data_IF_322185850882
#
_entry.id   IF_322185850882
#
_cell.length_a   1.000
_cell.length_b   1.000
_cell.length_c   1.000
_cell.angle_alpha   90.00
_cell.angle_beta   90.00
_cell.angle_gamma   90.00
#
_symmetry.space_group_name_H-M   'P 1'
#
loop_
_entity.id
_entity.type
_entity.pdbx_description
1 polymer ?
#
# COMPACT_ATOMS: atom_id res chain seq x y z
N UNK A 1 -14.27 49.27 34.01
CA UNK A 1 -14.74 47.67 33.42
C UNK A 1 -13.76 47.27 32.06
N UNK A 2 -13.03 46.18 32.12
CA UNK A 2 -11.91 45.79 31.21
C UNK A 2 -13.17 44.42 30.38
N UNK A 3 -13.59 45.14 29.40
CA UNK A 3 -13.61 43.57 28.83
C UNK A 3 -12.79 43.13 28.53
N UNK A 4 -12.64 41.99 29.09
CA UNK A 4 -11.16 40.84 28.83
C UNK A 4 -11.92 39.85 27.46
N UNK A 5 -10.83 39.60 27.04
CA UNK A 5 -10.84 39.15 25.30
C UNK A 5 -11.14 37.91 25.84
N UNK A 6 -12.54 37.48 25.57
CA UNK A 6 -12.84 35.95 25.35
C UNK A 6 -12.25 35.64 23.90
N UNK A 7 -12.26 36.49 22.89
CA UNK A 7 -11.34 35.65 21.54
C UNK A 7 -10.01 34.89 21.89
N UNK A 8 -9.60 35.58 22.88
CA UNK A 8 -7.90 34.95 23.07
C UNK A 8 -8.18 33.48 24.12
N UNK A 9 -8.72 33.57 24.57
CA UNK A 9 -9.25 32.35 25.60
C UNK A 9 -9.71 30.75 24.66
N UNK A 10 -10.77 31.40 23.89
CA UNK A 10 -10.81 30.31 22.88
C UNK A 10 -9.86 30.35 22.22
N UNK A 11 -8.70 31.11 21.59
CA UNK A 11 -7.73 30.12 20.08
C UNK A 11 -7.00 29.51 20.98
N UNK A 12 -6.38 30.01 22.21
CA UNK A 12 -5.35 29.10 23.24
C UNK A 12 -6.37 27.61 23.52
N UNK A 13 -7.08 27.78 23.88
CA UNK A 13 -7.75 26.35 24.30
C UNK A 13 -7.97 25.38 22.77
N UNK A 14 -8.17 26.08 21.85
CA UNK A 14 -8.42 25.29 20.79
C UNK A 14 -7.03 25.10 20.01
N UNK A 15 -5.65 25.78 20.37
CA UNK A 15 -4.21 25.22 20.06
C UNK A 15 -3.61 24.10 21.27
N UNK A 16 -4.17 24.39 22.41
CA UNK A 16 -4.05 23.28 23.32
C UNK A 16 -4.76 22.09 23.21
N UNK A 17 -5.71 21.99 22.84
CA UNK A 17 -6.47 20.64 22.01
C UNK A 17 -5.69 19.90 20.93
N UNK A 18 -5.22 20.37 20.14
CA UNK A 18 -4.42 20.38 19.12
C UNK A 18 -3.09 19.50 19.41
N UNK A 19 -2.29 20.35 20.30
CA UNK A 19 -1.16 19.58 20.77
C UNK A 19 -0.73 18.26 21.65
N UNK A 20 -1.77 18.06 21.97
CA UNK A 20 -1.87 16.88 23.07
C UNK A 20 -2.17 15.30 22.62
N UNK A 21 -2.99 15.21 21.61
CA UNK A 21 -3.95 14.07 20.91
C UNK A 21 -3.36 14.17 19.68
N UNK A 22 -2.50 14.73 19.16
CA UNK A 22 -1.50 14.30 17.47
C UNK A 22 -0.62 13.43 17.35
N UNK A 23 -0.44 12.86 18.35
CA UNK A 23 1.14 11.72 18.60
C UNK A 23 0.67 10.50 18.68
N UNK A 24 0.62 10.22 17.80
CA UNK A 24 0.12 8.01 17.76
C UNK A 24 1.89 7.70 18.02
N UNK A 25 1.76 6.57 18.48
CA UNK A 25 2.58 5.28 18.48
C UNK A 25 2.90 4.60 17.11
N UNK A 26 3.47 4.62 16.17
CA UNK A 26 3.65 3.53 15.01
C UNK A 26 3.66 1.82 15.50
N UNK A 27 2.71 1.21 15.50
CA UNK A 27 2.66 -0.06 15.61
C UNK A 27 3.99 -1.18 15.25
N UNK A 28 4.79 -1.11 14.73
CA UNK A 28 5.90 -1.63 13.75
C UNK A 28 7.37 -0.97 14.12
N UNK A 29 7.34 0.56 14.37
CA UNK A 29 8.38 0.81 14.21
C UNK A 29 8.68 1.44 15.51
N UNK A 30 7.72 1.66 16.21
CA UNK A 30 7.19 2.41 17.53
C UNK A 30 7.53 3.70 18.06
N UNK A 31 7.76 4.45 17.17
CA UNK A 31 7.86 5.78 16.60
C UNK A 31 6.87 6.59 17.06
N UNK A 32 7.05 7.67 17.82
CA UNK A 32 6.00 8.51 17.74
C UNK A 32 5.92 9.56 16.60
N UNK A 33 4.78 9.20 16.36
CA UNK A 33 4.99 10.67 14.87
C UNK A 33 3.15 11.54 14.78
N UNK A 34 3.32 12.47 14.09
CA UNK A 34 1.84 13.38 14.24
C UNK A 34 1.00 12.85 13.25
N UNK A 35 0.23 12.29 14.12
CA UNK A 35 -1.14 11.54 12.99
C UNK A 35 -2.38 11.68 13.43
N UNK A 36 -3.06 13.05 12.56
CA UNK A 36 -3.79 13.51 12.36
C UNK A 36 -5.88 12.39 12.02
N UNK A 37 -5.28 11.16 11.47
CA UNK A 37 -6.19 10.66 11.41
C UNK A 37 -6.16 9.42 12.37
N UNK A 38 -7.09 8.74 13.49
CA UNK A 38 -7.14 7.88 14.08
C UNK A 38 -7.00 6.18 12.88
N UNK A 39 -7.32 5.08 13.65
CA UNK A 39 -7.00 4.12 12.53
C UNK A 39 -8.52 3.61 12.15
N UNK A 40 -9.40 4.26 12.55
CA UNK A 40 -10.69 3.55 11.78
C UNK A 40 -11.05 4.89 11.04
N UNK A 41 -10.90 5.96 11.15
CA UNK A 41 -10.66 7.02 10.38
C UNK A 41 -9.85 6.44 8.73
N UNK A 42 -8.61 5.93 8.82
CA UNK A 42 -7.96 4.82 7.83
C UNK A 42 -9.15 3.90 7.11
N UNK A 43 -9.46 3.45 7.62
CA UNK A 43 -10.32 2.42 7.66
C UNK A 43 -11.64 2.72 6.81
N UNK A 44 -12.17 3.63 7.01
CA UNK A 44 -13.05 4.43 6.78
C UNK A 44 -12.33 4.94 5.41
N UNK A 45 -11.53 5.68 5.50
CA UNK A 45 -10.63 6.38 4.39
C UNK A 45 -10.79 5.45 3.38
N UNK A 46 -9.98 4.41 3.54
CA UNK A 46 -9.80 3.34 2.93
C UNK A 46 -11.13 2.71 1.53
N UNK A 47 -11.90 2.13 2.50
CA UNK A 47 -12.92 1.62 2.43
C UNK A 47 -13.78 2.55 1.64
N UNK A 48 -13.82 3.68 1.48
CA UNK A 48 -14.69 4.63 0.37
C UNK A 48 -13.81 4.85 -0.83
N UNK A 49 -12.70 5.06 -0.42
CA UNK A 49 -11.68 5.15 -2.08
C UNK A 49 -11.78 3.96 -2.87
N UNK A 50 -11.71 2.62 -2.10
CA UNK A 50 -11.58 1.66 -2.96
C UNK A 50 -12.27 1.37 -3.95
N UNK A 51 -13.34 1.24 -4.53
CA UNK A 51 -14.38 0.71 -5.60
C UNK A 51 -13.93 1.77 -6.21
N UNK A 52 -14.00 3.17 -6.15
CA UNK A 52 -12.89 4.09 -7.63
C UNK A 52 -11.77 4.36 -7.85
N UNK A 53 -11.44 3.73 -6.56
CA UNK A 53 -9.88 3.50 -6.89
C UNK A 53 -9.33 2.51 -7.74
N UNK A 54 -10.22 1.70 -7.31
CA UNK A 54 -9.89 -0.15 -8.44
C UNK A 54 -10.37 0.47 -9.97
N UNK A 55 -11.30 1.22 -9.89
CA UNK A 55 -12.11 1.51 -11.18
C UNK A 55 -10.77 2.70 -12.44
N UNK A 56 -10.22 3.39 -11.63
CA UNK A 56 -8.91 4.24 -12.27
C UNK A 56 -8.24 3.12 -13.04
N UNK A 57 -7.85 2.07 -12.39
CA UNK A 57 -6.76 1.10 -12.95
C UNK A 57 -7.14 -0.26 -13.64
N UNK A 58 -8.51 0.24 -14.03
CA UNK A 58 -9.24 -0.67 -14.94
C UNK A 58 -10.22 -1.99 -14.10
N UNK A 59 -10.51 -1.55 -12.76
CA UNK A 59 -10.83 -2.95 -11.83
C UNK A 59 -10.59 -4.18 -11.51
N UNK A 60 -10.86 -4.83 -11.04
CA UNK A 60 -10.64 -6.14 -10.55
C UNK A 60 -10.24 -6.99 -11.46
N UNK A 61 -9.01 -7.65 -11.91
CA UNK A 61 -8.65 -8.51 -13.48
C UNK A 61 -9.36 -9.70 -13.16
N UNK A 62 -9.76 -9.64 -14.63
CA UNK A 62 -11.03 -11.04 -14.50
C UNK A 62 -10.50 -12.44 -14.84
N UNK A 63 -9.72 -12.59 -13.91
CA UNK A 63 -9.43 -13.89 -13.33
C UNK A 63 -9.34 -14.57 -12.30
N UNK A 64 -10.00 -15.56 -11.91
CA UNK A 64 -10.78 -15.87 -10.25
C UNK A 64 -8.98 -16.69 -10.02
N UNK A 65 -8.20 -17.23 -11.11
CA UNK A 65 -7.65 -18.30 -10.51
C UNK A 65 -6.14 -17.37 -9.91
N UNK A 66 -5.76 -16.54 -11.24
CA UNK A 66 -4.83 -15.01 -10.24
C UNK A 66 -5.65 -14.59 -9.02
N UNK A 67 -6.57 -13.85 -9.30
CA UNK A 67 -6.87 -13.26 -7.59
C UNK A 67 -7.11 -14.03 -6.44
N UNK A 68 -7.41 -15.72 -6.66
CA UNK A 68 -7.08 -16.33 -5.41
C UNK A 68 -5.63 -16.91 -5.19
N UNK A 69 -4.82 -16.69 -6.43
CA UNK A 69 -3.36 -17.04 -6.07
C UNK A 69 -2.66 -15.93 -5.23
N UNK A 70 -2.73 -14.77 -5.82
CA UNK A 70 -2.47 -13.31 -5.28
C UNK A 70 -3.04 -13.40 -4.00
N UNK A 71 -4.04 -13.71 -3.45
CA UNK A 71 -4.62 -13.64 -2.49
C UNK A 71 -4.44 -14.21 -0.87
N UNK A 72 -4.54 -15.95 -1.53
CA UNK A 72 -3.44 -16.41 -1.18
C UNK A 72 -1.94 -16.16 -0.58
N UNK A 73 -1.36 -16.09 -0.92
CA UNK A 73 -0.17 -14.92 -0.79
C UNK A 73 0.14 -14.19 -0.12
N UNK A 74 -0.95 -13.21 -0.19
CA UNK A 74 -1.22 -11.70 0.47
C UNK A 74 -1.51 -12.37 2.05
N UNK A 75 -2.62 -13.09 1.89
CA UNK A 75 -2.54 -13.27 3.43
C UNK A 75 -2.12 -14.08 4.01
N UNK A 76 -0.75 -15.22 3.56
CA UNK A 76 0.12 -15.36 4.48
C UNK A 76 1.01 -14.34 5.37
N UNK A 77 1.09 -13.25 4.36
CA UNK A 77 1.83 -11.91 4.62
C UNK A 77 1.41 -10.97 5.37
N UNK A 78 -0.05 -10.98 5.49
CA UNK A 78 -0.66 -10.00 6.44
C UNK A 78 -0.76 -10.93 7.54
N UNK A 79 -1.13 -12.07 7.77
CA UNK A 79 -0.77 -12.46 9.20
C UNK A 79 0.37 -12.78 9.79
N UNK A 80 1.47 -12.11 9.14
CA UNK A 80 2.63 -11.43 9.81
C UNK A 80 2.84 -10.54 9.54
N UNK A 81 2.06 -9.33 9.27
CA UNK A 81 1.66 -7.80 9.29
C UNK A 81 1.10 -7.22 10.60
N UNK A 82 -0.30 -8.33 10.67
CA UNK A 82 -1.12 -8.00 11.37
C UNK A 82 -0.62 -7.86 13.23
N UNK A 83 -0.68 -6.56 13.50
CA UNK A 83 -0.32 -6.77 15.38
C UNK A 83 -1.39 -6.76 16.27
N UNK A 84 -2.62 -7.30 15.66
CA UNK A 84 -3.74 -6.80 16.89
C UNK A 84 -4.04 -5.81 17.18
N UNK A 85 -3.31 -4.66 16.80
CA UNK A 85 -3.54 -3.33 18.01
C UNK A 85 -4.64 -2.41 16.83
N UNK A 86 -4.91 -2.90 16.07
CA UNK A 86 -5.65 -2.08 14.89
C UNK A 86 -6.65 -3.16 14.08
N UNK A 87 -7.86 -2.71 13.45
CA UNK A 87 -8.99 -3.53 13.23
C UNK A 87 -8.74 -3.69 11.31
N UNK A 88 -7.34 -3.78 10.93
CA UNK A 88 -7.42 -3.29 9.55
C UNK A 88 -7.23 -4.79 9.01
N UNK A 89 -8.36 -5.26 8.01
CA UNK A 89 -9.02 -5.59 7.15
C UNK A 89 -7.84 -5.90 6.33
N UNK A 90 -6.82 -6.58 5.61
CA UNK A 90 -6.31 -7.06 4.30
C UNK A 90 -6.88 -7.47 3.77
N UNK A 91 -7.05 -6.48 2.40
CA UNK A 91 -7.45 -7.17 1.34
C UNK A 91 -6.77 -7.01 -0.23
N UNK A 92 -6.26 -8.48 -0.68
CA UNK A 92 -5.05 -8.48 -1.87
C UNK A 92 -5.89 -8.63 -2.86
N UNK A 93 -6.19 -7.24 -4.23
CA UNK A 93 -6.51 -7.68 -5.80
C UNK A 93 -5.70 -7.49 -6.70
N UNK A 94 -6.17 -7.47 -7.61
CA UNK A 94 -5.49 -7.69 -9.09
C UNK A 94 -5.88 -6.70 -9.79
N UNK A 95 -5.63 -5.71 -10.03
CA UNK A 95 -6.07 -4.80 -10.58
C UNK A 95 -5.85 -4.94 -12.33
N UNK A 96 -6.75 -4.60 -13.42
CA UNK A 96 -6.54 -4.35 -14.99
C UNK A 96 -6.13 -3.45 -15.70
N UNK A 97 -4.92 -3.32 -14.99
CA UNK A 97 -4.01 -2.41 -15.63
C UNK A 97 -2.79 -3.14 -16.13
N UNK A 98 -2.17 -2.44 -17.27
CA UNK A 98 -0.75 -2.69 -17.89
C UNK A 98 0.33 -1.95 -17.44
N UNK A 99 -0.01 -1.02 -16.37
CA UNK A 99 1.06 -0.14 -15.45
C UNK A 99 1.69 -0.69 -14.54
N UNK A 100 2.87 -0.75 -14.62
CA UNK A 100 3.79 -1.26 -13.50
C UNK A 100 3.52 -0.40 -12.35
N UNK A 101 2.72 -1.40 -11.14
CA UNK A 101 2.66 -1.02 -10.03
C UNK A 101 1.79 -1.65 -8.92
N UNK A 102 2.16 -1.50 -7.84
CA UNK A 102 1.31 -1.73 -6.47
C UNK A 102 0.92 -0.94 -5.22
N UNK A 103 -0.33 -0.68 -4.75
CA UNK A 103 -0.63 -0.03 -3.89
C UNK A 103 -1.14 -0.29 -2.35
N UNK A 104 -1.02 0.25 -1.21
CA UNK A 104 -1.46 0.31 -0.37
C UNK A 104 -2.71 1.46 0.02
N UNK A 105 -3.38 1.13 0.30
CA UNK A 105 -4.59 2.11 0.49
C UNK A 105 -4.49 2.03 1.96
N UNK A 106 -4.82 3.06 2.55
CA UNK A 106 -5.19 3.27 4.47
C UNK A 106 -6.27 1.93 4.81
N UNK A 107 -5.75 1.55 5.85
CA UNK A 107 -6.99 0.49 6.56
C UNK A 107 -6.88 -1.25 5.85
N UNK A 108 -6.36 -1.11 4.75
CA UNK A 108 -6.03 -2.40 4.11
C UNK A 108 -5.67 -3.18 3.03
N UNK A 109 -6.60 -2.10 1.94
CA UNK A 109 -7.20 -2.47 0.97
C UNK A 109 -5.48 -2.60 -0.33
N UNK A 110 -4.55 -3.11 -0.66
CA UNK A 110 -3.48 -3.50 -0.83
C UNK A 110 -4.26 -3.96 -2.30
N UNK A 111 -2.97 -3.41 -3.57
CA UNK A 111 -3.84 -4.01 -5.13
C UNK A 111 -2.56 -3.70 -5.69
N UNK A 112 -2.21 -4.74 -6.89
CA UNK A 112 -1.03 -5.43 -7.72
C UNK A 112 -1.56 -5.11 -9.34
N UNK A 113 -1.16 -4.83 -9.64
CA UNK A 113 -1.49 -4.27 -11.52
C UNK A 113 -0.96 -5.55 -12.05
N UNK A 114 -1.98 -6.44 -13.18
CA UNK A 114 -1.54 -7.45 -13.75
C UNK A 114 -0.29 -7.03 -14.43
N UNK A 115 -0.05 -5.35 -14.81
CA UNK A 115 1.38 -5.22 -15.41
C UNK A 115 2.30 -5.27 -14.60
N UNK A 116 2.64 -5.63 -13.51
CA UNK A 116 3.43 -5.73 -12.32
C UNK A 116 3.82 -7.06 -12.12
N UNK A 117 2.33 -7.84 -11.81
CA UNK A 117 2.53 -8.97 -11.65
C UNK A 117 3.23 -10.33 -12.91
N UNK A 118 3.08 -9.38 -13.77
CA UNK A 118 3.62 -10.50 -15.39
C UNK A 118 5.20 -9.85 -15.50
N UNK A 119 5.69 -9.09 -14.76
CA UNK A 119 7.13 -8.85 -14.60
C UNK A 119 7.95 -9.86 -13.83
N UNK A 120 7.13 -10.25 -12.80
CA UNK A 120 7.46 -10.93 -11.59
C UNK A 120 8.12 -12.40 -12.57
N UNK A 121 9.31 -13.17 -11.66
CA UNK A 121 9.63 -14.26 -12.38
C UNK A 121 9.17 -15.28 -11.47
N UNK A 122 8.92 -15.22 -10.09
CA UNK A 122 8.36 -16.13 -8.81
C UNK A 122 7.71 -15.73 -7.84
N UNK A 123 7.16 -16.65 -6.83
CA UNK A 123 6.06 -16.29 -6.11
C UNK A 123 6.74 -15.63 -5.02
N UNK A 124 8.19 -15.78 -4.67
CA UNK A 124 8.89 -14.99 -3.60
C UNK A 124 9.07 -13.35 -3.93
N UNK A 125 9.13 -13.28 -5.34
CA UNK A 125 9.12 -11.50 -5.69
C UNK A 125 7.86 -11.54 -6.17
N UNK A 126 6.54 -11.93 -6.36
CA UNK A 126 5.40 -11.42 -5.59
C UNK A 126 4.85 -11.23 -3.84
N UNK A 127 5.36 -11.93 -3.15
CA UNK A 127 5.65 -12.37 -1.75
C UNK A 127 6.29 -10.71 -0.94
N UNK A 128 7.46 -10.45 -2.46
CA UNK A 128 7.98 -9.25 -1.73
C UNK A 128 7.59 -8.10 -1.76
N UNK A 129 6.75 -7.49 -2.73
CA UNK A 129 5.74 -6.89 -3.40
C UNK A 129 4.80 -6.43 -2.10
N UNK A 130 4.64 -7.74 -1.83
CA UNK A 130 2.96 -7.53 -0.98
C UNK A 130 3.22 -7.28 0.40
N UNK A 131 4.51 -8.17 0.99
CA UNK A 131 4.97 -7.68 2.19
C UNK A 131 5.73 -5.96 2.61
N UNK A 132 5.89 -5.68 0.90
CA UNK A 132 6.60 -4.30 1.15
C UNK A 132 5.24 -3.38 1.11
N UNK A 133 4.19 -3.49 0.46
CA UNK A 133 2.53 -3.24 0.80
C UNK A 133 1.98 -3.18 2.12
N UNK A 134 2.18 -4.14 2.22
CA UNK A 134 1.61 -5.09 3.66
C UNK A 134 2.45 -3.86 5.13
N UNK A 135 4.00 -3.74 5.04
CA UNK A 135 4.31 -2.84 5.78
C UNK A 135 3.55 -1.16 5.76
N UNK A 136 3.36 -0.83 4.44
CA UNK A 136 2.86 0.98 4.26
C UNK A 136 1.47 0.75 4.93
N UNK A 137 1.16 -0.19 5.11
CA UNK A 137 -0.38 -0.49 5.78
C UNK A 137 -0.23 -0.61 7.51
N UNK A 138 0.96 -1.36 7.78
CA UNK A 138 1.06 -1.63 8.82
C UNK A 138 1.55 -0.88 9.80
N UNK A 139 2.75 0.14 8.90
CA UNK A 139 3.44 1.15 9.58
C UNK A 139 2.79 2.70 9.37
N UNK A 140 1.37 2.48 8.81
CA UNK A 140 0.53 3.34 8.83
C UNK A 140 1.26 4.78 7.78
N UNK A 141 1.62 4.30 7.16
CA UNK A 141 2.42 5.23 6.12
C UNK A 141 2.07 6.61 5.47
N UNK A 142 0.77 5.57 4.60
CA UNK A 142 -0.36 6.74 4.03
C UNK A 142 -1.06 7.74 5.48
N UNK A 143 -1.46 6.85 6.18
CA UNK A 143 -1.53 7.83 6.82
C UNK A 143 -0.94 9.15 7.88
N UNK A 144 0.13 8.59 7.96
CA UNK A 144 2.20 9.82 8.05
C UNK A 144 1.75 10.57 7.20
N UNK A 145 1.89 10.38 6.16
CA UNK A 145 2.09 11.10 4.71
C UNK A 145 0.73 11.94 4.34
N UNK A 146 -0.39 11.45 4.30
CA UNK A 146 -1.72 12.45 4.29
C UNK A 146 -1.62 13.41 5.25
N UNK A 147 -1.02 13.10 6.70
CA UNK A 147 -1.05 13.96 7.73
C UNK A 147 0.15 15.11 7.42
N UNK A 148 0.99 14.85 7.22
CA UNK A 148 2.06 15.84 6.38
C UNK A 148 2.01 16.69 5.05
N UNK A 149 0.94 16.24 4.21
CA UNK A 149 1.08 16.46 3.01
C UNK A 149 -0.66 17.19 2.47
N UNK A 150 -1.55 16.62 3.59
CA UNK A 150 -2.95 17.25 2.96
C UNK A 150 -3.01 18.87 4.24
N UNK A 151 -3.79 19.60 3.30
CA UNK A 151 -4.62 20.96 4.12
C UNK A 151 -5.24 20.01 5.29
N UNK A 152 -5.51 20.96 6.05
CA UNK A 152 -6.40 21.02 6.93
C UNK A 152 -8.15 20.46 6.38
N UNK A 153 -8.54 21.40 4.96
CA UNK A 153 -9.77 21.33 4.53
C UNK A 153 -9.74 19.98 3.65
N UNK A 154 -8.53 18.96 3.41
CA UNK A 154 -9.15 17.58 3.06
C UNK A 154 -8.93 16.96 4.31
N UNK A 155 -8.50 17.14 5.34
CA UNK A 155 -8.73 16.01 6.75
C UNK A 155 -9.73 16.15 7.14
N UNK A 156 -10.75 17.41 7.12
CA UNK A 156 -11.91 17.96 7.66
C UNK A 156 -13.18 17.31 6.20
N UNK A 157 -13.01 17.31 4.80
CA UNK A 157 -13.46 16.22 4.14
C UNK A 157 -13.59 15.00 4.23
N UNK A 158 -12.58 14.04 4.66
CA UNK A 158 -12.89 12.44 5.13
C UNK A 158 -13.36 12.63 6.55
N UNK A 159 -13.34 13.56 7.77
CA UNK A 159 -13.73 13.94 8.79
C UNK A 159 -15.53 14.04 8.72
N UNK A 160 -15.84 14.57 7.29
CA UNK A 160 -17.06 14.92 7.70
C UNK A 160 -18.17 13.56 7.10
N UNK A 161 -17.08 13.06 5.96
CA UNK A 161 -17.51 11.88 5.17
C UNK A 161 -18.18 10.49 6.35
N UNK A 162 -16.80 10.51 7.01
CA UNK A 162 -16.80 9.28 7.70
C UNK A 162 -17.74 9.48 9.27
N UNK A 163 -18.32 10.85 9.70
CA UNK A 163 -19.37 11.34 10.62
C UNK A 163 -20.36 10.99 9.86
N UNK A 164 -21.04 11.37 9.02
CA UNK A 164 -22.09 11.49 8.03
C UNK A 164 -22.60 9.14 8.13
N UNK A 165 -21.67 8.34 8.37
CA UNK A 165 -21.73 7.01 8.80
C UNK A 165 -22.55 6.68 9.58
N UNK A 166 -22.58 7.59 11.34
CA UNK A 166 -22.75 7.74 12.20
C UNK A 166 -24.69 7.71 12.27
N UNK A 167 -24.83 8.83 11.29
CA UNK A 167 -26.37 8.98 11.82
C UNK A 167 -27.13 8.37 10.32
N UNK A 168 -27.90 7.34 10.78
CA UNK A 168 -29.27 7.32 10.41
C UNK A 168 -29.40 6.37 9.22
N UNK A 169 -30.33 5.33 8.87
CA UNK A 169 -30.57 4.72 7.68
C UNK A 169 -31.32 5.58 6.70
N UNK A 170 -30.10 6.39 5.84
CA UNK A 170 -31.33 6.65 5.22
C UNK A 170 -30.55 6.53 3.19
N UNK A 171 -30.56 6.01 2.46
CA UNK A 171 -29.84 5.73 1.73
C UNK A 171 -29.29 7.14 0.72
N UNK A 172 -28.28 6.87 0.92
CA UNK A 172 -27.54 8.36 -0.05
C UNK A 172 -26.57 8.85 0.83
N UNK A 173 -25.82 8.66 1.74
CA UNK A 173 -24.70 9.66 1.66
C UNK A 173 -24.00 9.74 0.77
N UNK A 174 -24.04 9.95 -0.49
CA UNK A 174 -23.24 11.23 -1.45
C UNK A 174 -22.39 11.64 -1.20
N UNK A 175 -21.29 10.72 -0.67
CA UNK A 175 -20.19 11.96 -1.32
C UNK A 175 -20.24 12.79 -2.63
N UNK A 176 -20.10 13.66 -2.67
CA UNK A 176 -20.09 14.15 -4.69
C UNK A 176 -19.24 13.30 -5.26
N UNK A 177 -19.67 12.79 -6.44
CA UNK A 177 -18.59 12.08 -7.20
C UNK A 177 -17.35 12.91 -7.18
N UNK A 178 -17.38 13.60 -7.44
CA UNK A 178 -16.12 15.07 -7.14
C UNK A 178 -14.91 15.23 -5.99
N UNK A 179 -15.79 15.06 -5.21
CA UNK A 179 -14.90 14.74 -3.93
C UNK A 179 -14.40 13.58 -3.82
N UNK A 180 -14.88 12.33 -4.07
CA UNK A 180 -14.36 10.95 -4.04
C UNK A 180 -13.47 10.80 -5.29
N UNK A 181 -13.45 11.29 -6.47
CA UNK A 181 -12.88 11.30 -7.39
C UNK A 181 -11.26 12.52 -7.26
N UNK A 182 -11.77 13.59 -6.48
CA UNK A 182 -10.73 13.81 -5.79
C UNK A 182 -9.72 13.27 -4.53
N UNK A 183 -10.26 12.70 -3.96
CA UNK A 183 -9.70 11.63 -3.04
C UNK A 183 -8.65 10.69 -3.81
N UNK A 184 -9.38 10.05 -4.67
CA UNK A 184 -8.83 9.17 -5.50
C UNK A 184 -7.25 9.61 -5.82
N UNK A 185 -7.51 10.38 -6.46
CA UNK A 185 -6.08 11.34 -7.50
C UNK A 185 -5.41 11.52 -6.41
N UNK A 186 -5.81 12.09 -5.17
CA UNK A 186 -4.82 12.15 -4.28
C UNK A 186 -4.01 10.65 -3.57
N UNK A 187 -4.74 9.87 -3.58
CA UNK A 187 -4.29 8.66 -3.17
C UNK A 187 -3.52 8.15 -4.21
N UNK A 188 -3.72 7.82 -5.36
CA UNK A 188 -2.86 7.52 -6.66
C UNK A 188 -1.56 8.50 -6.79
N UNK A 189 -1.38 9.31 -6.35
CA UNK A 189 -0.59 10.89 -6.05
C UNK A 189 0.55 10.64 -5.03
N UNK A 190 0.43 9.92 -3.98
CA UNK A 190 0.80 9.83 -2.67
C UNK A 190 2.14 8.81 -2.73
N UNK A 191 3.24 9.67 -2.90
CA UNK A 191 4.63 9.60 -2.62
C UNK A 191 5.07 8.93 -1.28
N UNK A 192 5.73 8.27 -1.08
CA UNK A 192 6.26 7.73 0.44
C UNK A 192 7.78 8.44 0.45
N UNK A 193 7.89 8.71 1.59
CA UNK A 193 9.48 9.23 2.18
C UNK A 193 10.40 8.19 1.58
N UNK A 194 11.74 8.62 1.55
CA UNK A 194 13.45 7.75 1.88
C UNK A 194 12.80 6.64 3.05
N UNK A 195 12.53 7.23 4.21
CA UNK A 195 12.36 6.29 5.39
C UNK A 195 11.36 5.47 5.34
N UNK A 196 9.92 5.76 5.23
CA UNK A 196 9.02 4.63 4.69
C UNK A 196 9.30 3.94 3.66
N UNK A 197 9.77 3.82 2.72
CA UNK A 197 10.68 3.05 1.67
C UNK A 197 11.71 1.88 2.86
N UNK A 198 12.22 2.22 3.31
CA UNK A 198 13.59 1.74 4.38
C UNK A 198 12.41 0.91 5.20
N UNK A 199 11.49 1.57 5.94
CA UNK A 199 10.90 0.93 6.92
C UNK A 199 10.14 -0.21 5.95
N UNK A 200 9.27 0.02 4.74
CA UNK A 200 9.09 -1.27 4.25
C UNK A 200 9.71 -2.30 3.64
N UNK A 201 10.75 -1.71 3.17
CA UNK A 201 12.14 -3.12 2.98
C UNK A 201 12.59 -3.94 3.98
N UNK A 202 12.65 -2.91 5.22
CA UNK A 202 12.91 -4.24 6.16
C UNK A 202 12.01 -4.70 6.80
N UNK A 203 10.77 -4.33 7.34
CA UNK A 203 9.96 -5.02 7.93
C UNK A 203 9.34 -6.13 6.75
N UNK A 204 9.05 -5.90 5.86
CA UNK A 204 8.97 -6.51 4.57
C UNK A 204 9.31 -7.86 4.54
N UNK A 205 10.71 -7.84 4.81
CA UNK A 205 11.64 -9.20 4.82
C UNK A 205 11.56 -9.45 5.94
N UNK A 206 10.89 -9.21 7.53
CA UNK A 206 10.49 -9.89 8.18
C UNK A 206 9.95 -10.43 8.26
N UNK A 207 8.41 -9.98 7.31
CA UNK A 207 7.37 -10.63 7.11
C UNK A 207 7.09 -11.68 6.26
N UNK A 208 8.09 -11.55 5.17
CA UNK A 208 8.63 -12.73 3.96
C UNK A 208 9.46 -13.73 5.22
N UNK A 209 10.23 -14.18 5.33
CA UNK A 209 10.90 -14.70 6.13
C UNK A 209 9.72 -15.00 7.46
N UNK A 210 9.14 -14.67 7.83
CA UNK A 210 8.46 -16.02 8.70
C UNK A 210 7.16 -15.97 8.47
N UNK A 211 6.72 -15.73 7.46
CA UNK A 211 5.83 -16.21 6.14
C UNK A 211 5.97 -17.31 5.08
N UNK A 212 7.71 -17.84 5.55
CA UNK A 212 8.38 -18.89 4.93
C UNK A 212 8.46 -18.65 3.51
N UNK A 213 8.78 -17.18 2.89
CA UNK A 213 9.60 -16.90 1.43
C UNK A 213 10.59 -16.44 1.57
N UNK A 214 11.39 -17.18 0.48
CA UNK A 214 12.86 -16.30 0.46
C UNK A 214 13.09 -15.15 0.12
N UNK A 215 13.33 -14.53 1.13
CA UNK A 215 13.94 -12.92 1.01
C UNK A 215 14.60 -12.10 0.05
N UNK A 216 15.48 -13.17 -0.91
CA UNK A 216 15.66 -12.67 -2.09
C UNK A 216 15.09 -12.53 -3.35
N UNK A 217 14.08 -12.67 -3.39
CA UNK A 217 12.77 -12.46 -3.49
C UNK A 217 12.55 -10.72 -4.06
N UNK A 218 12.52 -10.03 -3.04
CA UNK A 218 12.54 -8.42 -3.09
C UNK A 218 13.79 -7.97 -3.50
N UNK A 219 14.71 -8.82 -3.52
CA UNK A 219 15.92 -8.10 -4.59
C UNK A 219 16.14 -8.29 -5.88
N UNK A 220 15.19 -9.19 -6.26
CA UNK A 220 15.05 -9.55 -7.25
C UNK A 220 13.89 -9.11 -8.33
N UNK A 221 13.38 -8.21 -7.25
CA UNK A 221 12.14 -7.31 -7.30
C UNK A 221 12.74 -5.95 -7.90
N UNK A 222 13.36 -5.71 -7.08
CA UNK A 222 14.68 -4.34 -7.60
C UNK A 222 15.76 -4.22 -8.52
N UNK A 223 16.01 -5.59 -9.15
CA UNK A 223 16.57 -5.48 -10.29
C UNK A 223 15.83 -5.84 -11.04
N UNK A 224 14.62 -6.00 -11.47
CA UNK A 224 13.72 -5.78 -12.27
C UNK A 224 13.52 -4.76 -12.66
N UNK A 225 13.34 -3.64 -11.45
CA UNK A 225 12.99 -1.93 -11.24
C UNK A 225 14.28 -1.16 -11.92
N UNK A 226 15.51 -1.50 -11.61
CA UNK A 226 16.60 -1.36 -12.43
C UNK A 226 16.42 -1.62 -13.68
N UNK A 227 16.75 -2.89 -14.05
CA UNK A 227 16.89 -3.31 -15.42
C UNK A 227 15.64 -2.46 -16.44
N UNK A 228 14.45 -2.10 -15.98
CA UNK A 228 13.12 -1.57 -16.51
C UNK A 228 13.40 0.07 -16.92
N UNK A 229 14.18 0.70 -15.84
CA UNK A 229 14.28 1.69 -16.01
C UNK A 229 15.35 2.23 -16.55
N UNK A 230 16.45 1.18 -16.92
CA UNK A 230 17.31 1.04 -17.99
C UNK A 230 16.99 1.19 -19.17
N UNK A 231 16.17 0.53 -19.72
CA UNK A 231 15.31 0.03 -20.99
C UNK A 231 14.44 1.37 -21.14
N UNK A 232 14.04 2.01 -20.78
CA UNK A 232 12.59 2.84 -20.82
C UNK A 232 13.37 4.01 -20.97
N UNK A 233 14.30 4.95 -20.53
CA UNK A 233 15.11 6.07 -20.91
C UNK A 233 14.05 7.15 -19.92
N UNK A 234 13.46 7.95 -19.84
CA UNK A 234 12.84 9.09 -19.57
C UNK A 234 11.56 8.58 -19.35
N UNK A 235 11.58 7.70 -17.93
CA UNK A 235 9.71 7.75 -17.78
C UNK A 235 9.63 6.77 -16.52
N UNK A 236 10.48 5.27 -16.28
CA UNK A 236 10.73 4.44 -15.26
C UNK A 236 9.08 3.80 -15.47
N UNK A 237 9.35 2.84 -14.59
CA UNK A 237 8.42 1.73 -14.21
C UNK A 237 7.21 3.26 -12.92
N UNK A 238 5.96 2.88 -13.38
CA UNK A 238 5.23 3.77 -12.49
C UNK A 238 5.45 3.52 -10.90
N UNK A 239 5.88 2.33 -10.63
CA UNK A 239 5.94 1.88 -9.33
C UNK A 239 7.23 3.12 -8.15
N UNK A 240 7.99 3.60 -9.49
CA UNK A 240 9.07 4.25 -8.51
C UNK A 240 9.08 5.44 -8.20
N UNK A 241 7.65 6.11 -8.86
CA UNK A 241 7.24 7.10 -8.62
C UNK A 241 6.77 7.47 -7.17
N UNK A 242 5.44 6.43 -7.44
CA UNK A 242 5.04 6.26 -5.86
C UNK A 242 6.15 5.67 -4.75
N UNK A 243 7.21 5.30 -5.18
CA UNK A 243 8.08 4.35 -4.32
C UNK A 243 9.35 4.98 -4.82
N UNK A 244 10.12 6.33 -4.37
CA UNK A 244 10.90 6.92 -4.74
C UNK A 244 11.76 5.80 -4.13
N UNK A 245 13.27 5.45 -4.82
CA UNK A 245 14.19 4.81 -4.61
C UNK A 245 14.99 5.54 -3.75
N UNK A 246 15.69 5.29 -2.72
CA UNK A 246 16.23 5.72 -1.59
C UNK A 246 18.04 5.11 -2.59
N UNK A 247 18.42 5.76 -2.34
CA UNK A 247 20.22 5.57 -2.74
C UNK A 247 20.65 3.85 -2.09
N UNK A 248 21.36 3.16 -3.15
CA UNK A 248 21.51 1.88 -2.80
C UNK A 248 20.65 1.13 -2.38
N UNK A 249 19.36 0.72 -2.67
CA UNK A 249 18.24 -0.29 -2.10
C UNK A 249 19.03 -1.49 -2.25
N UNK A 250 19.43 -2.12 -3.14
CA UNK A 250 19.62 -3.34 -3.44
C UNK A 250 20.59 -3.67 -2.50
N UNK A 251 21.69 -2.71 -2.22
CA UNK A 251 22.84 -2.84 -1.67
C UNK A 251 21.98 -3.26 0.09
N UNK A 252 21.74 -2.34 0.40
CA UNK A 252 20.74 -2.17 2.14
C UNK A 252 19.55 -3.54 2.52
N UNK A 253 19.15 -3.87 1.13
CA UNK A 253 18.27 -4.85 1.14
C UNK A 253 19.22 -6.28 1.94
N UNK A 254 20.17 -5.92 0.78
CA UNK A 254 20.87 -7.06 0.92
C UNK A 254 21.74 -7.56 2.34
N UNK A 255 22.18 -6.69 2.40
CA UNK A 255 22.97 -5.93 3.89
C UNK A 255 21.91 -6.30 5.26
N UNK A 256 21.04 -6.09 4.63
CA UNK A 256 19.73 -6.75 6.16
C UNK A 256 19.50 -8.09 6.34
N UNK A 257 19.36 -8.81 4.95
CA UNK A 257 19.42 -10.37 4.33
C UNK A 257 20.62 -10.97 5.39
N UNK A 258 22.12 -10.40 4.81
CA UNK A 258 23.15 -10.98 5.72
C UNK A 258 23.26 -10.77 6.88
N UNK A 259 22.64 -9.47 7.67
CA UNK A 259 22.78 -9.28 8.97
C UNK A 259 21.75 -10.25 9.74
N UNK A 260 20.53 -9.96 9.38
CA UNK A 260 19.48 -10.38 9.89
C UNK A 260 18.63 -12.26 9.63
N UNK A 261 19.28 -12.54 8.19
CA UNK A 261 18.54 -13.87 8.16
C UNK A 261 20.11 -14.36 7.28
N UNK A 262 20.76 -14.76 7.85
CA UNK A 262 22.29 -14.84 7.08
C UNK A 262 22.19 -16.73 6.12
N UNK A 263 21.21 -17.49 7.35
CA UNK A 263 21.18 -18.15 6.46
C UNK A 263 19.75 -18.48 5.25
N UNK A 264 19.03 -17.77 5.41
CA UNK A 264 17.73 -17.59 4.63
C UNK A 264 18.06 -17.44 3.14
N UNK A 265 19.13 -17.23 2.40
CA UNK A 265 19.61 -17.66 1.01
C UNK A 265 19.70 -18.45 0.35
N UNK A 266 20.27 -19.60 1.60
CA UNK A 266 20.44 -21.00 1.21
C UNK A 266 19.47 -21.51 1.80
N UNK A 267 18.53 -21.51 2.28
CA UNK A 267 17.74 -22.78 3.07
C UNK A 267 16.22 -22.90 1.94
N UNK A 268 16.56 -24.36 2.07
CA UNK A 268 16.24 -24.71 0.36
C UNK A 268 14.35 -25.13 0.93
N UNK A 269 14.23 -24.90 2.83
CA UNK A 269 12.77 -24.61 2.88
C UNK A 269 11.85 -23.11 2.50
N UNK A 270 12.34 -22.35 2.35
CA UNK A 270 11.51 -21.31 2.09
C UNK A 270 11.22 -21.26 0.43
N UNK A 271 10.18 -20.55 0.45
CA UNK A 271 9.60 -20.65 -0.91
C UNK A 271 9.96 -19.69 -1.65
N UNK A 272 10.87 -20.11 -2.95
CA UNK A 272 10.94 -19.27 -4.21
C UNK A 272 9.65 -19.34 -5.27
N UNK A 273 9.12 -21.11 -5.57
CA UNK A 273 8.04 -20.69 -5.91
C UNK A 273 7.51 -20.95 -7.24
N UNK A 274 8.87 -20.94 -7.85
CA UNK A 274 8.88 -20.33 -9.53
C UNK A 274 7.67 -21.26 -10.36
N UNK A 275 7.32 -22.37 -9.93
CA UNK A 275 6.95 -23.12 -10.62
C UNK A 275 5.33 -22.63 -10.83
N UNK A 276 4.78 -23.14 -9.80
CA UNK A 276 3.43 -22.50 -9.22
C UNK A 276 2.93 -21.33 -9.81
N UNK A 277 4.32 -20.23 -9.51
CA UNK A 277 3.99 -19.04 -10.15
C UNK A 277 3.78 -18.41 -11.91
N UNK A 278 5.14 -19.35 -12.31
CA UNK A 278 4.70 -20.10 -13.91
C UNK A 278 3.03 -20.45 -13.95
N UNK A 279 2.82 -21.71 -13.94
CA UNK A 279 1.28 -21.74 -13.80
C UNK A 279 0.54 -21.19 -13.87
N UNK A 280 0.09 -20.45 -12.03
CA UNK A 280 -1.15 -19.61 -12.00
C UNK A 280 -1.07 -18.05 -12.32
N UNK A 281 0.22 -17.74 -13.23
CA UNK A 281 0.59 -16.38 -13.67
C UNK A 281 0.81 -16.32 -15.03
N UNK A 282 1.74 -16.24 -15.19
CA UNK A 282 2.37 -16.64 -16.51
C UNK A 282 2.29 -17.32 -17.69
N UNK A 283 1.40 -18.64 -17.03
CA UNK A 283 0.85 -19.04 -18.50
C UNK A 283 -0.36 -18.70 -19.11
N UNK A 284 -1.08 -17.92 -18.01
CA UNK A 284 -2.06 -17.17 -18.48
C UNK A 284 -2.15 -16.01 -19.07
N UNK A 285 -0.71 -15.42 -19.27
CA UNK A 285 -0.45 -14.19 -19.97
C UNK A 285 -0.85 -14.30 -21.27
N UNK A 286 -0.99 -15.85 -21.91
CA UNK A 286 -1.23 -15.94 -23.46
C UNK A 286 -2.53 -16.08 -24.04
N UNK A 287 -3.47 -16.24 -22.86
CA UNK A 287 -5.16 -16.39 -22.79
C UNK A 287 -5.52 -14.59 -23.24
N UNK A 288 -4.66 -13.53 -22.59
CA UNK A 288 -4.56 -12.26 -22.95
C UNK A 288 -5.03 -11.84 -24.18
N UNK A 289 -4.14 -12.33 -25.07
CA UNK A 289 -3.56 -12.03 -26.42
C UNK A 289 -4.70 -12.44 -27.44
N UNK A 290 -5.46 -14.02 -27.08
CA UNK A 290 -6.46 -14.93 -27.92
C UNK A 290 -7.72 -13.73 -27.38
N UNK A 291 -8.27 -13.28 -26.31
CA UNK A 291 -9.12 -13.07 -26.18
C UNK A 291 -9.24 -11.43 -26.73
N UNK A 292 -8.11 -10.58 -26.85
CA UNK A 292 -8.06 -9.39 -27.30
C UNK A 292 -8.11 -9.30 -28.60
N UNK A 293 -7.73 -10.58 -29.20
CA UNK A 293 -7.78 -10.51 -30.98
C UNK A 293 -9.25 -11.44 -31.09
N UNK A 294 -10.11 -11.79 -30.77
CA UNK A 294 -11.44 -12.05 -31.00
C UNK A 294 -12.15 -11.24 -30.38
N UNK A 295 -12.26 -10.47 -29.79
CA UNK A 295 -13.33 -9.15 -29.72
C UNK A 295 -13.02 -7.84 -30.10
N UNK A 296 -12.19 -8.23 -31.31
CA UNK A 296 -11.84 -7.32 -32.77
C UNK A 296 -12.16 -7.44 -33.73
N UNK A 297 -12.91 -8.40 -33.31
CA UNK A 297 -13.56 -8.89 -35.01
C UNK A 297 -15.36 -8.90 -34.26
#
# INVERSE_FOLDING_TARGET
MRRMRWTSVAAVLVLSALGAGGCSTNPVTQERTLMFLSPQQEVALGQEAAPQFAQEFGGPYADPVMQEYVRGVGAKIAAQAASGEYPYEYGFTVLDSDVVNAFALPGGPIYITRGLLFQLSDESQLAGVLAHEATHVAARHSAQQISRQMSVSVLISIASAALSRGKTGAEGSSSTAEQVAGLVANLADLRYSRKHETQADTYGLDYMVRAGYQPMGMVGVMEMFVRMEQQAGSGGPEFLKTHPNPDNRIEAIRATIQEKYPTAPNDPRLIVGTDAYRQKVLSRQSLVKQFAKSSAK
#
